data_IF_697692069042
#
_entry.id   IF_697692069042
#
_cell.length_a   1.000
_cell.length_b   1.000
_cell.length_c   1.000
_cell.angle_alpha   90.00
_cell.angle_beta   90.00
_cell.angle_gamma   90.00
#
_symmetry.space_group_name_H-M   'P 1'
#
loop_
_entity.id
_entity.type
_entity.pdbx_description
1 polymer ?
#
# COMPACT_ATOMS: atom_id res chain seq x y z
N UNK A 1 -14.92 47.37 6.49
CA UNK A 1 -13.53 46.33 7.14
C UNK A 1 -13.36 47.00 8.01
N UNK A 2 -13.32 46.32 9.38
CA UNK A 2 -12.96 46.53 10.62
C UNK A 2 -11.31 47.10 10.65
N UNK A 3 -10.78 47.89 11.67
CA UNK A 3 -9.83 48.54 11.85
C UNK A 3 -8.72 47.51 12.25
N UNK A 4 -9.12 46.40 12.78
CA UNK A 4 -8.85 45.19 12.82
C UNK A 4 -8.48 44.41 11.77
N UNK A 5 -9.26 44.18 10.96
CA UNK A 5 -9.11 43.32 9.67
C UNK A 5 -7.43 44.01 8.88
N UNK A 6 -7.66 45.27 9.05
CA UNK A 6 -6.25 46.34 8.28
C UNK A 6 -5.03 45.83 8.83
N UNK A 7 -4.69 45.99 9.98
CA UNK A 7 -3.85 45.76 10.96
C UNK A 7 -3.39 44.46 10.90
N UNK A 8 -4.22 43.55 10.90
CA UNK A 8 -3.83 42.45 10.59
C UNK A 8 -3.54 41.86 8.92
N UNK A 9 -3.58 42.11 8.15
CA UNK A 9 -3.09 42.41 6.78
C UNK A 9 -1.79 43.08 6.86
N UNK A 10 -1.43 44.59 7.46
CA UNK A 10 -0.55 44.81 7.60
C UNK A 10 0.91 44.29 8.64
N UNK A 11 0.47 43.55 9.28
CA UNK A 11 1.50 42.97 10.24
C UNK A 11 1.49 41.33 9.55
N UNK A 12 0.78 40.63 8.65
CA UNK A 12 0.93 39.53 7.51
C UNK A 12 1.83 40.48 6.41
N UNK A 13 1.81 41.19 5.79
CA UNK A 13 2.73 41.82 4.76
C UNK A 13 3.92 42.21 5.33
N UNK A 14 4.09 42.67 6.44
CA UNK A 14 5.11 42.88 7.45
C UNK A 14 6.38 41.59 7.67
N UNK A 15 5.64 40.60 8.25
CA UNK A 15 5.65 38.83 8.27
C UNK A 15 6.08 38.29 6.98
N UNK A 16 5.78 38.62 5.77
CA UNK A 16 5.79 38.25 4.88
C UNK A 16 7.10 38.64 4.31
N UNK A 17 7.35 39.72 4.11
CA UNK A 17 8.72 40.80 4.07
C UNK A 17 10.02 40.64 4.73
N UNK A 18 9.87 40.53 5.83
CA UNK A 18 10.97 39.59 6.77
C UNK A 18 11.49 37.91 6.21
N UNK A 19 9.91 37.40 6.11
CA UNK A 19 10.32 36.32 5.68
C UNK A 19 11.19 36.04 4.60
N UNK A 20 10.71 36.95 3.29
CA UNK A 20 11.05 36.36 2.14
C UNK A 20 13.03 37.25 2.35
N UNK A 21 13.21 38.17 2.89
CA UNK A 21 14.76 38.23 3.06
C UNK A 21 15.52 37.85 4.14
N UNK A 22 14.75 37.06 5.15
CA UNK A 22 15.88 36.38 6.59
C UNK A 22 15.62 35.34 6.00
N UNK A 23 14.44 34.17 5.30
CA UNK A 23 14.81 32.89 5.33
C UNK A 23 15.90 32.49 4.51
N UNK A 24 16.13 32.94 3.18
CA UNK A 24 17.11 32.40 2.30
C UNK A 24 18.66 32.88 3.13
N UNK A 25 18.34 33.47 3.88
CA UNK A 25 19.90 33.69 4.44
C UNK A 25 20.12 32.49 6.05
N UNK A 26 18.75 32.53 6.49
CA UNK A 26 18.86 31.43 7.43
C UNK A 26 19.35 30.23 7.34
N UNK A 27 18.37 29.25 6.71
CA UNK A 27 18.78 28.54 5.92
C UNK A 27 20.06 27.91 6.13
N UNK A 28 20.86 28.88 5.21
CA UNK A 28 22.00 27.83 4.56
C UNK A 28 23.04 28.33 6.01
N UNK A 29 23.18 29.08 6.85
CA UNK A 29 23.53 29.10 7.95
C UNK A 29 22.92 27.96 9.49
N UNK A 30 21.39 27.34 9.45
CA UNK A 30 21.23 26.91 10.46
C UNK A 30 21.78 25.33 9.54
N UNK A 31 22.08 25.14 8.48
CA UNK A 31 22.39 23.91 7.99
C UNK A 31 23.84 23.20 8.20
N UNK A 32 24.63 24.61 8.04
CA UNK A 32 26.20 24.75 8.61
C UNK A 32 26.10 24.46 9.41
N UNK A 33 25.34 25.20 10.35
CA UNK A 33 25.69 25.09 12.27
C UNK A 33 25.32 23.22 12.30
N UNK A 34 23.99 22.67 11.88
CA UNK A 34 23.79 21.24 11.90
C UNK A 34 24.81 20.53 11.41
N UNK A 35 25.57 20.69 10.52
CA UNK A 35 26.55 19.85 9.74
C UNK A 35 27.72 20.09 10.91
N UNK A 36 28.32 20.67 11.41
CA UNK A 36 29.12 21.43 12.35
C UNK A 36 29.12 20.15 13.86
N UNK A 37 27.87 20.68 14.44
CA UNK A 37 27.32 19.97 15.27
C UNK A 37 26.76 18.64 15.16
N UNK A 38 26.47 18.17 14.07
CA UNK A 38 26.80 16.61 14.21
C UNK A 38 28.34 16.29 13.75
N UNK A 39 29.30 16.91 13.42
CA UNK A 39 30.46 16.11 13.21
C UNK A 39 31.60 16.51 14.82
N UNK A 40 30.85 17.43 15.90
CA UNK A 40 31.29 17.09 16.68
C UNK A 40 30.70 15.90 17.79
N UNK A 41 29.31 15.99 17.75
CA UNK A 41 28.89 14.61 18.20
C UNK A 41 29.95 13.36 18.13
N UNK A 42 29.86 13.12 16.33
CA UNK A 42 30.66 12.19 16.26
C UNK A 42 32.24 11.63 16.46
N UNK A 43 32.73 12.60 17.22
CA UNK A 43 34.04 12.87 17.85
C UNK A 43 33.89 12.64 19.65
N UNK A 44 32.98 12.56 19.46
CA UNK A 44 32.14 12.23 21.61
C UNK A 44 32.05 10.52 21.07
N UNK A 45 31.64 10.06 19.92
CA UNK A 45 31.56 8.34 19.79
C UNK A 45 32.60 7.64 19.30
N UNK A 46 33.54 8.32 19.33
CA UNK A 46 35.15 7.49 18.80
C UNK A 46 35.91 6.77 19.42
N UNK A 47 36.24 5.86 19.92
CA UNK A 47 36.87 5.46 20.44
C UNK A 47 38.59 5.94 20.41
N UNK A 48 39.11 6.33 21.33
CA UNK A 48 40.17 7.18 21.20
C UNK A 48 41.33 6.73 22.55
N UNK A 49 42.33 6.59 21.44
CA UNK A 49 43.45 6.50 22.21
C UNK A 49 44.43 7.83 22.40
N UNK A 50 45.78 7.32 22.68
CA UNK A 50 46.67 8.25 22.76
C UNK A 50 46.95 9.07 21.03
N UNK A 51 47.19 7.77 20.39
CA UNK A 51 48.26 8.23 19.22
C UNK A 51 46.67 7.50 18.17
N UNK A 52 45.60 6.78 18.25
CA UNK A 52 44.99 6.72 17.33
C UNK A 52 43.23 6.50 17.79
N UNK A 53 42.51 6.60 16.35
CA UNK A 53 41.25 6.33 16.88
C UNK A 53 40.61 5.03 16.56
N UNK A 54 39.67 4.74 16.84
CA UNK A 54 38.26 3.16 16.45
C UNK A 54 36.90 4.12 16.24
N UNK A 55 36.53 3.41 14.60
CA UNK A 55 35.11 4.23 14.11
C UNK A 55 34.90 2.77 14.00
N UNK A 56 33.50 2.47 14.13
CA UNK A 56 32.78 1.58 13.84
C UNK A 56 31.55 1.67 13.27
N UNK A 57 30.89 1.09 11.82
CA UNK A 57 30.14 1.65 11.08
C UNK A 57 29.24 0.95 10.27
N UNK A 58 28.24 1.12 9.20
CA UNK A 58 27.65 0.59 8.26
C UNK A 58 27.16 1.41 7.60
N UNK A 59 28.36 0.42 6.12
CA UNK A 59 28.30 0.52 4.67
C UNK A 59 27.43 -0.42 3.66
N UNK A 60 26.93 0.15 2.45
CA UNK A 60 26.51 -0.34 2.04
C UNK A 60 27.27 -0.64 1.07
N UNK A 61 27.75 -2.29 0.93
CA UNK A 61 28.90 -3.04 0.10
C UNK A 61 29.00 -1.94 -0.86
N UNK A 62 27.93 -1.75 -1.74
CA UNK A 62 28.65 -1.56 -3.27
C UNK A 62 29.33 -0.03 -3.24
N UNK A 63 29.27 0.68 -1.91
CA UNK A 63 29.51 2.31 -1.69
C UNK A 63 31.29 1.70 -0.67
N UNK A 64 31.43 0.76 -0.64
CA UNK A 64 33.04 -0.10 0.01
C UNK A 64 34.29 0.76 -0.40
N UNK A 65 34.61 0.71 -2.02
CA UNK A 65 35.34 0.64 -3.04
C UNK A 65 35.43 2.45 -2.39
N UNK A 66 34.47 2.92 -3.05
CA UNK A 66 34.71 4.49 -2.76
C UNK A 66 34.69 5.34 -0.77
N UNK A 67 34.55 4.57 0.03
CA UNK A 67 35.03 4.64 1.26
C UNK A 67 36.28 4.33 1.42
N UNK A 68 37.15 2.95 0.80
CA UNK A 68 38.45 2.98 0.25
C UNK A 68 39.32 3.96 0.10
N UNK A 69 38.46 4.74 -1.05
CA UNK A 69 39.74 5.82 -1.76
C UNK A 69 39.66 6.74 -0.59
N UNK A 70 38.48 7.56 -0.35
CA UNK A 70 37.99 8.64 0.67
C UNK A 70 38.98 8.38 1.94
N UNK A 71 39.21 7.16 2.41
CA UNK A 71 40.18 7.06 3.56
C UNK A 71 41.24 6.82 3.66
N UNK A 72 42.15 6.79 1.96
CA UNK A 72 43.39 6.73 1.57
C UNK A 72 43.95 8.12 1.25
N UNK A 73 42.71 8.67 1.09
CA UNK A 73 43.10 10.63 0.65
C UNK A 73 43.22 11.41 1.97
N UNK A 74 42.15 10.92 2.56
CA UNK A 74 42.22 11.47 4.30
C UNK A 74 43.34 11.60 4.82
N UNK A 75 43.43 10.09 4.92
CA UNK A 75 44.62 9.56 6.30
C UNK A 75 46.04 9.59 5.61
N UNK A 76 46.17 9.37 4.26
CA UNK A 76 47.68 9.82 3.68
C UNK A 76 47.97 7.73 3.92
N UNK A 77 47.42 7.17 3.58
CA UNK A 77 47.59 5.70 3.94
C UNK A 77 47.52 5.29 5.62
N UNK A 78 47.28 6.17 6.37
CA UNK A 78 47.40 5.83 7.63
C UNK A 78 46.07 5.29 8.65
N UNK A 79 45.57 4.58 7.67
CA UNK A 79 44.40 3.90 8.66
C UNK A 79 44.56 1.96 7.90
N UNK A 80 43.58 1.34 8.94
CA UNK A 80 43.35 0.07 8.79
C UNK A 80 41.64 -0.16 8.94
N UNK A 81 41.64 -0.64 7.58
CA UNK A 81 39.95 -0.99 7.76
C UNK A 81 39.38 -2.59 7.57
N UNK A 82 39.23 -2.55 8.27
CA UNK A 82 38.12 -4.36 9.51
C UNK A 82 37.23 -4.35 8.75
N UNK A 83 36.95 -5.46 7.77
CA UNK A 83 35.81 -5.76 7.05
C UNK A 83 34.96 -7.28 8.47
N UNK A 84 33.85 -6.56 8.92
CA UNK A 84 33.41 -7.80 9.78
C UNK A 84 31.56 -7.93 8.75
N UNK A 85 32.21 -9.40 9.23
CA UNK A 85 30.62 -10.35 8.46
C UNK A 85 29.61 -10.27 9.22
N UNK A 86 29.29 -9.10 10.40
CA UNK A 86 28.40 -9.25 11.24
C UNK A 86 27.38 -8.50 10.71
N UNK A 87 25.98 -9.47 10.56
CA UNK A 87 25.08 -9.43 10.03
C UNK A 87 23.90 -8.34 10.98
N UNK A 88 24.15 -9.42 12.01
CA UNK A 88 23.08 -8.93 13.14
C UNK A 88 23.11 -7.50 13.60
N UNK A 89 21.46 -7.27 13.40
CA UNK A 89 21.58 -5.86 13.72
C UNK A 89 22.36 -4.61 12.99
N UNK A 90 23.01 -4.91 11.23
CA UNK A 90 22.78 -3.99 10.25
C UNK A 90 21.49 -3.34 9.68
N UNK A 91 21.87 -2.14 9.51
CA UNK A 91 20.33 -1.07 9.38
C UNK A 91 20.28 -1.27 7.88
N UNK A 92 18.78 -1.25 7.93
CA UNK A 92 18.36 -1.66 6.85
C UNK A 92 18.21 -0.68 5.58
N UNK A 93 18.68 -0.34 4.37
CA UNK A 93 18.52 0.06 3.45
C UNK A 93 17.76 -0.28 2.37
N UNK A 94 16.70 -0.20 2.18
CA UNK A 94 15.45 -0.30 0.75
C UNK A 94 16.08 0.63 -0.61
N UNK A 95 16.09 -0.12 -1.43
CA UNK A 95 16.30 0.08 -2.80
C UNK A 95 15.53 -0.25 -4.08
N UNK A 96 14.63 0.66 -3.95
CA UNK A 96 13.24 0.28 -4.96
C UNK A 96 13.41 0.83 -6.00
N UNK A 97 13.25 0.61 -7.55
CA UNK A 97 13.32 1.52 -8.94
C UNK A 97 11.77 2.65 -8.38
N UNK A 98 12.06 3.84 -8.88
CA UNK A 98 11.66 4.72 -8.96
C UNK A 98 9.96 4.32 -8.71
N UNK A 99 9.50 3.35 -9.62
CA UNK A 99 7.94 3.23 -9.14
C UNK A 99 7.50 2.49 -8.66
N UNK A 100 8.05 1.64 -8.02
CA UNK A 100 8.42 0.91 -6.61
C UNK A 100 7.81 1.70 -5.25
N UNK A 101 9.14 2.27 -5.69
CA UNK A 101 9.56 3.42 -4.02
C UNK A 101 8.48 4.10 -3.55
N UNK A 102 7.09 3.85 -4.17
CA UNK A 102 6.14 5.17 -3.59
C UNK A 102 5.88 4.56 -2.54
N UNK A 103 6.06 2.81 -2.90
CA UNK A 103 4.87 2.09 -1.69
C UNK A 103 5.91 1.86 -0.46
N UNK A 104 7.14 1.96 -0.51
CA UNK A 104 7.87 2.00 0.51
C UNK A 104 7.44 2.91 1.79
N UNK A 105 6.39 4.11 1.58
CA UNK A 105 5.54 4.76 2.51
C UNK A 105 5.40 3.59 3.48
N UNK A 106 4.39 2.55 2.86
CA UNK A 106 3.62 1.65 3.79
C UNK A 106 4.36 0.81 4.31
N UNK A 107 5.13 0.37 3.91
CA UNK A 107 6.34 -0.73 4.36
C UNK A 107 7.07 0.21 6.32
N UNK A 108 7.41 1.48 5.50
CA UNK A 108 8.00 2.13 6.71
C UNK A 108 7.38 2.48 7.72
N UNK A 109 5.55 2.52 7.25
CA UNK A 109 4.69 2.62 8.07
C UNK A 109 4.29 1.80 9.06
N UNK A 110 4.45 0.50 8.59
CA UNK A 110 4.18 -0.86 9.39
C UNK A 110 5.21 -1.41 10.34
N UNK A 111 6.38 -1.63 9.79
CA UNK A 111 8.16 -1.88 10.33
C UNK A 111 8.60 -2.03 9.18
N UNK A 112 10.19 -1.55 8.96
CA UNK A 112 11.19 -1.61 8.46
C UNK A 112 11.59 -3.41 8.09
N UNK A 113 12.03 -4.19 7.57
CA UNK A 113 12.34 -5.39 7.34
C UNK A 113 13.72 -5.20 7.79
N UNK A 114 14.03 -6.88 8.37
CA UNK A 114 15.70 -6.72 8.64
C UNK A 114 16.44 -6.62 7.56
N UNK A 115 17.77 -6.62 7.95
CA UNK A 115 18.44 -6.58 6.12
C UNK A 115 18.42 -8.22 5.50
N UNK A 116 18.37 -9.33 6.49
CA UNK A 116 18.43 -10.74 6.18
C UNK A 116 16.94 -10.83 5.80
N UNK A 117 15.89 -9.75 5.71
CA UNK A 117 14.83 -10.63 5.24
C UNK A 117 14.17 -9.28 3.63
N UNK A 118 13.22 -10.44 2.78
CA UNK A 118 13.37 -10.19 1.27
C UNK A 118 12.38 -9.14 1.67
N UNK A 119 12.55 -8.06 0.81
CA UNK A 119 11.93 -6.83 0.68
C UNK A 119 10.29 -6.48 0.02
N UNK A 120 9.86 -6.66 0.93
CA UNK A 120 8.06 -6.95 0.61
C UNK A 120 7.52 -5.39 -0.43
N UNK A 121 8.26 -4.43 -0.89
CA UNK A 121 7.64 -3.17 -1.52
C UNK A 121 7.33 -3.91 -2.56
N UNK A 122 8.13 -4.63 -3.47
CA UNK A 122 7.33 -4.98 -5.19
C UNK A 122 6.67 -5.86 -4.62
N UNK A 123 6.06 -7.09 -3.82
CA UNK A 123 5.09 -7.59 -3.88
C UNK A 123 3.62 -6.60 -3.29
N UNK A 124 4.09 -5.85 -2.42
CA UNK A 124 2.73 -4.61 -2.04
C UNK A 124 2.61 -3.60 -3.50
N UNK A 125 3.38 -3.33 -3.90
CA UNK A 125 3.45 -2.71 -5.08
C UNK A 125 2.72 -3.18 -6.31
N UNK A 126 2.71 -4.44 -6.44
CA UNK A 126 1.90 -5.41 -7.66
C UNK A 126 0.13 -5.51 -6.79
N UNK A 127 0.30 -6.03 -5.57
CA UNK A 127 -0.98 -6.74 -5.09
C UNK A 127 -1.75 -5.28 -4.50
N UNK A 128 -1.25 -4.55 -4.24
CA UNK A 128 -2.10 -3.75 -3.65
C UNK A 128 -2.84 -2.72 -4.75
N UNK A 129 -2.59 -2.52 -5.79
CA UNK A 129 -3.35 -1.92 -7.10
C UNK A 129 -4.59 -3.23 -6.90
N UNK A 130 -4.33 -4.18 -7.57
CA UNK A 130 -4.69 -5.47 -7.86
C UNK A 130 -5.95 -5.61 -6.62
N UNK A 131 -6.05 -5.65 -5.35
CA UNK A 131 -7.11 -5.94 -4.18
C UNK A 131 -7.86 -4.50 -4.40
N UNK A 132 -7.61 -3.59 -4.29
CA UNK A 132 -7.84 -2.12 -4.48
C UNK A 132 -8.64 -2.25 -5.92
N UNK A 133 -8.39 -2.14 -6.86
CA UNK A 133 -9.32 -2.29 -8.15
C UNK A 133 -10.09 -3.49 -8.48
N UNK A 134 -10.20 -4.54 -7.53
CA UNK A 134 -10.95 -5.59 -7.69
C UNK A 134 -11.78 -5.27 -7.12
N UNK A 135 -11.85 -4.66 -5.58
CA UNK A 135 -12.80 -4.54 -4.91
C UNK A 135 -13.62 -3.25 -4.98
N UNK A 136 -13.11 -2.17 -5.62
CA UNK A 136 -13.58 -1.28 -6.33
C UNK A 136 -14.43 -1.71 -7.78
N UNK A 137 -14.14 -2.41 -8.56
CA UNK A 137 -14.97 -2.98 -9.66
C UNK A 137 -15.83 -2.25 -10.34
N UNK A 138 -15.85 -0.76 -10.93
CA UNK A 138 -16.77 -0.53 -11.35
C UNK A 138 -15.83 1.17 -11.94
N UNK A 139 -16.43 1.12 -13.14
CA UNK A 139 -15.40 2.00 -14.60
C UNK A 139 -15.84 3.40 -14.14
N UNK A 140 -16.79 3.95 -13.48
CA UNK A 140 -17.51 5.30 -13.60
C UNK A 140 -16.85 5.56 -12.13
N UNK A 141 -16.65 4.99 -10.97
CA UNK A 141 -16.38 5.35 -10.08
C UNK A 141 -14.71 5.51 -9.72
N UNK A 142 -14.14 4.35 -10.26
CA UNK A 142 -12.80 4.35 -10.53
C UNK A 142 -12.04 5.16 -11.69
N UNK A 143 -12.91 5.69 -12.86
CA UNK A 143 -12.42 6.72 -13.80
C UNK A 143 -12.55 8.45 -12.99
N UNK A 144 -13.67 8.74 -11.84
CA UNK A 144 -13.71 9.65 -10.95
C UNK A 144 -12.36 9.47 -10.00
N UNK A 145 -12.20 8.53 -9.17
CA UNK A 145 -11.42 8.88 -8.32
C UNK A 145 -9.93 9.02 -8.88
N UNK A 146 -10.02 8.48 -10.31
CA UNK A 146 -8.23 8.60 -10.64
C UNK A 146 -8.08 9.77 -11.38
N UNK A 147 -9.42 10.64 -11.72
CA UNK A 147 -9.39 11.86 -12.31
C UNK A 147 -8.76 12.50 -11.12
N UNK A 148 -9.55 12.44 -9.92
CA UNK A 148 -9.10 13.24 -8.71
C UNK A 148 -7.65 13.21 -7.95
N UNK A 149 -7.26 11.97 -8.27
CA UNK A 149 -5.55 11.67 -7.86
C UNK A 149 -5.15 12.07 -8.85
N UNK A 150 -4.82 12.44 -10.02
CA UNK A 150 -4.65 13.11 -11.29
C UNK A 150 -4.78 14.48 -10.96
N UNK A 151 -5.31 15.01 -10.82
CA UNK A 151 -6.03 16.49 -10.13
C UNK A 151 -5.23 16.83 -8.82
N UNK A 152 -4.95 15.86 -8.07
CA UNK A 152 -3.97 16.70 -6.88
C UNK A 152 -2.99 16.28 -6.81
N UNK A 153 -2.07 15.58 -7.76
CA UNK A 153 -1.01 15.49 -8.07
C UNK A 153 -0.24 16.52 -9.08
N UNK A 154 -1.20 16.64 -9.68
CA UNK A 154 -1.33 18.27 -10.52
C UNK A 154 -0.69 19.38 -9.56
N UNK A 155 -1.78 19.49 -8.61
CA UNK A 155 -1.88 20.59 -8.02
C UNK A 155 -0.97 21.14 -7.05
N UNK A 156 -0.91 19.86 -6.02
CA UNK A 156 0.54 19.99 -5.01
C UNK A 156 1.57 19.63 -5.87
N UNK A 157 1.81 19.28 -6.91
CA UNK A 157 3.16 19.74 -7.76
C UNK A 157 3.25 21.07 -8.57
N UNK A 158 2.21 21.82 -8.67
CA UNK A 158 2.32 23.29 -9.46
C UNK A 158 1.89 24.33 -7.85
N UNK A 159 2.28 24.78 -7.34
CA UNK A 159 1.92 25.08 -5.91
C UNK A 159 1.39 27.07 -7.06
N UNK A 160 2.04 27.24 -8.09
CA UNK A 160 1.68 28.66 -8.56
C UNK A 160 0.70 28.49 -9.42
N UNK A 161 -0.24 27.61 -9.80
CA UNK A 161 -1.56 27.33 -10.28
C UNK A 161 -2.43 27.86 -9.06
N UNK A 162 -3.35 28.72 -9.78
CA UNK A 162 -4.39 29.94 -9.01
C UNK A 162 -4.93 29.50 -7.88
N UNK A 163 -6.13 30.34 -7.31
CA UNK A 163 -6.76 29.92 -6.41
C UNK A 163 -7.95 28.76 -7.09
N UNK A 164 -8.11 27.99 -5.99
CA UNK A 164 -8.81 26.57 -6.43
C UNK A 164 -10.08 27.17 -6.02
N UNK A 165 -10.87 26.20 -6.78
CA UNK A 165 -12.42 26.01 -6.59
C UNK A 165 -13.26 25.91 -5.56
N UNK A 166 -11.77 24.90 -4.69
CA UNK A 166 -12.42 24.21 -3.16
C UNK A 166 -12.50 25.30 -2.46
N UNK A 167 -13.42 24.73 -1.68
CA UNK A 167 -13.90 25.73 -0.33
C UNK A 167 -12.99 25.95 0.68
N UNK A 168 -12.27 26.79 0.87
CA UNK A 168 -11.15 27.40 2.05
C UNK A 168 -11.44 26.34 3.68
N UNK A 169 -12.04 26.32 3.56
CA UNK A 169 -12.84 25.19 4.90
C UNK A 169 -12.07 23.75 4.57
N UNK A 170 -12.59 22.97 3.47
CA UNK A 170 -12.27 21.92 2.99
C UNK A 170 -10.80 21.90 3.00
N UNK A 171 -10.27 22.69 2.03
CA UNK A 171 -8.41 23.05 2.07
C UNK A 171 -8.43 22.66 3.50
N UNK A 172 -8.51 23.44 4.68
CA UNK A 172 -8.01 23.39 5.36
C UNK A 172 -8.00 22.61 6.50
N UNK A 173 -9.29 21.80 6.60
CA UNK A 173 -9.14 20.34 7.04
C UNK A 173 -8.65 19.68 6.38
N UNK A 174 -8.96 19.23 4.88
CA UNK A 174 -7.95 18.39 4.97
C UNK A 174 -6.65 18.45 5.05
N UNK A 175 -5.72 19.41 4.95
CA UNK A 175 -4.27 19.82 4.92
C UNK A 175 -3.73 19.57 6.62
N UNK A 176 -4.78 19.63 7.58
CA UNK A 176 -4.31 19.37 8.70
C UNK A 176 -4.53 18.28 9.31
N UNK A 177 -5.41 17.32 8.61
CA UNK A 177 -5.24 15.53 9.19
C UNK A 177 -4.22 15.30 8.35
N UNK A 178 -3.74 15.45 6.84
CA UNK A 178 -3.28 15.37 6.03
C UNK A 178 -2.25 15.70 5.51
N UNK A 179 -0.48 15.74 5.70
CA UNK A 179 0.07 17.11 4.86
C UNK A 179 0.24 16.44 3.21
N UNK A 180 0.24 17.77 2.72
CA UNK A 180 0.34 17.92 1.10
C UNK A 180 0.94 17.14 0.47
N UNK A 181 2.28 16.62 1.43
CA UNK A 181 3.06 15.66 1.00
C UNK A 181 2.83 14.52 0.65
N UNK A 182 2.27 13.66 1.87
CA UNK A 182 1.51 12.42 1.78
C UNK A 182 0.19 12.60 1.71
N UNK A 183 -0.51 13.51 1.27
CA UNK A 183 -1.70 13.38 0.53
C UNK A 183 -1.38 13.39 -1.58
N UNK A 184 -0.06 13.73 -1.62
CA UNK A 184 0.20 13.15 -2.93
C UNK A 184 0.68 12.62 -2.87
N UNK A 185 1.41 11.41 -1.79
CA UNK A 185 1.86 10.07 -2.44
C UNK A 185 1.04 9.28 -2.03
N UNK A 186 0.34 9.47 -1.32
CA UNK A 186 -1.14 8.58 -1.25
C UNK A 186 -2.01 8.25 -2.89
N UNK A 187 -2.27 9.78 -3.41
CA UNK A 187 -3.01 9.86 -4.64
C UNK A 187 -2.21 9.03 -5.29
N UNK A 188 -0.41 9.04 -5.59
CA UNK A 188 0.31 8.32 -6.36
C UNK A 188 -0.14 7.02 -6.49
N UNK A 189 -0.30 6.53 -5.36
CA UNK A 189 -0.22 4.98 -4.72
C UNK A 189 -1.88 4.59 -5.29
N UNK A 190 -2.62 5.43 -5.24
CA UNK A 190 -3.86 4.80 -5.93
C UNK A 190 -4.34 4.71 -7.42
N UNK A 191 -3.49 5.76 -8.38
CA UNK A 191 -3.77 5.72 -9.41
C UNK A 191 -3.36 4.32 -10.34
N UNK A 192 -2.44 3.17 -9.90
CA UNK A 192 -2.99 2.23 -10.50
C UNK A 192 -3.44 1.29 -10.18
N UNK A 193 -4.18 1.40 -8.84
CA UNK A 193 -5.45 0.50 -8.67
C UNK A 193 -6.52 0.82 -9.26
N UNK A 194 -6.97 2.13 -9.70
CA UNK A 194 -8.00 2.49 -10.00
C UNK A 194 -7.73 2.02 -12.00
N UNK A 195 -6.63 2.03 -12.47
CA UNK A 195 -6.74 1.89 -13.71
C UNK A 195 -7.14 0.15 -13.34
N UNK A 196 -6.60 -0.77 -13.00
CA UNK A 196 -6.88 -2.08 -12.55
C UNK A 196 -8.45 -2.18 -12.54
N UNK A 197 -8.91 -1.05 -11.39
CA UNK A 197 -10.76 -0.82 -11.39
C UNK A 197 -11.39 -0.39 -12.41
N UNK A 198 -10.91 -0.09 -13.64
CA UNK A 198 -11.64 0.44 -14.72
C UNK A 198 -11.54 -0.99 -15.27
N UNK A 199 -10.66 -1.69 -15.14
CA UNK A 199 -10.05 -2.97 -16.32
C UNK A 199 -11.30 -3.93 -15.43
N UNK A 200 -11.01 -4.42 -14.34
CA UNK A 200 -12.41 -5.08 -13.59
C UNK A 200 -13.58 -4.72 -14.06
N UNK A 201 -13.93 -3.15 -13.69
CA UNK A 201 -15.08 -2.25 -13.90
C UNK A 201 -15.99 -3.00 -15.82
N UNK A 202 -14.75 -3.16 -16.72
CA UNK A 202 -15.08 -3.41 -17.88
C UNK A 202 -15.95 -4.79 -18.01
N UNK A 203 -14.71 -5.44 -17.03
CA UNK A 203 -15.07 -7.11 -17.16
C UNK A 203 -16.27 -7.41 -16.58
N UNK A 204 -17.01 -6.60 -15.53
CA UNK A 204 -18.02 -7.04 -14.66
C UNK A 204 -19.24 -6.22 -15.37
N UNK A 205 -18.90 -5.47 -16.76
CA UNK A 205 -20.09 -4.46 -16.96
C UNK A 205 -20.99 -3.61 -15.56
N UNK A 206 -19.78 -2.84 -15.21
CA UNK A 206 -20.07 -1.72 -14.03
C UNK A 206 -19.74 -0.20 -14.57
N UNK A 207 -21.03 0.38 -14.59
CA UNK A 207 -20.50 1.89 -14.88
C UNK A 207 -21.02 2.81 -14.01
N UNK A 208 -20.65 3.28 -13.04
CA UNK A 208 -21.60 3.57 -12.04
C UNK A 208 -23.11 3.14 -11.76
N UNK A 209 -23.10 1.49 -11.29
CA UNK A 209 -23.96 0.62 -10.87
C UNK A 209 -24.76 0.39 -12.49
N UNK A 210 -24.64 1.04 -13.12
CA UNK A 210 -25.30 0.36 -14.26
C UNK A 210 -24.94 -0.24 -15.43
N UNK A 211 -25.44 -1.28 -16.15
CA UNK A 211 -24.98 -1.91 -17.12
C UNK A 211 -24.43 -0.93 -18.63
N UNK A 212 -23.64 -1.56 -19.76
CA UNK A 212 -23.19 -0.65 -20.93
C UNK A 212 -24.60 -1.12 -21.55
N UNK A 213 -25.22 -1.63 -21.27
CA UNK A 213 -26.90 -2.16 -21.89
C UNK A 213 -27.97 -1.52 -21.76
N UNK A 214 -27.64 -1.01 -20.49
CA UNK A 214 -28.56 -0.20 -19.89
C UNK A 214 -28.23 1.44 -20.33
N UNK A 215 -27.10 1.44 -20.49
CA UNK A 215 -26.25 3.16 -21.08
C UNK A 215 -26.70 2.79 -22.73
N UNK A 216 -26.52 2.12 -23.07
CA UNK A 216 -26.43 2.05 -24.64
C UNK A 216 -28.19 1.79 -24.98
N UNK A 217 -28.92 1.74 -24.49
CA UNK A 217 -30.19 0.83 -25.07
C UNK A 217 -29.76 -0.37 -25.40
N UNK A 218 -29.09 -1.21 -25.29
CA UNK A 218 -29.04 -2.96 -26.26
C UNK A 218 -27.94 -2.29 -27.66
N UNK A 219 -27.71 -1.53 -27.62
CA UNK A 219 -26.43 -1.85 -29.01
C UNK A 219 -25.31 -1.99 -28.71
N UNK A 220 -24.95 -2.17 -27.35
CA UNK A 220 -23.28 -2.61 -27.37
C UNK A 220 -23.55 -3.67 -25.88
N UNK A 221 -22.99 -4.59 -25.91
CA UNK A 221 -22.77 -5.43 -24.58
C UNK A 221 -21.62 -5.99 -24.26
N UNK A 222 -20.83 -5.94 -23.51
CA UNK A 222 -19.18 -6.49 -23.56
C UNK A 222 -19.18 -6.70 -21.75
N UNK A 223 -19.17 -7.80 -21.38
CA UNK A 223 -18.95 -8.77 -20.20
C UNK A 223 -18.48 -9.92 -20.59
N UNK A 224 -17.66 -9.92 -19.09
CA UNK A 224 -17.33 -11.16 -19.19
C UNK A 224 -17.83 -11.83 -17.73
N UNK A 225 -18.78 -11.36 -17.32
CA UNK A 225 -19.52 -12.02 -16.26
C UNK A 225 -21.33 -11.36 -16.46
N UNK A 226 -22.13 -11.81 -17.27
CA UNK A 226 -23.40 -11.65 -17.64
C UNK A 226 -24.02 -11.41 -16.94
N UNK A 227 -24.85 -9.81 -17.12
CA UNK A 227 -25.94 -9.61 -15.91
C UNK A 227 -27.43 -10.59 -16.21
N UNK A 228 -27.96 -10.79 -15.02
CA UNK A 228 -29.21 -11.73 -15.54
C UNK A 228 -30.41 -11.16 -14.71
N UNK A 229 -31.80 -10.88 -15.54
CA UNK A 229 -32.66 -10.37 -15.27
C UNK A 229 -32.93 -8.73 -14.90
N UNK A 230 -31.57 -8.19 -14.89
CA UNK A 230 -31.58 -6.66 -14.49
C UNK A 230 -30.46 -6.56 -13.16
N UNK A 231 -30.38 -7.95 -12.64
CA UNK A 231 -29.26 -7.99 -11.66
C UNK A 231 -27.97 -8.09 -12.25
N UNK A 232 -26.80 -6.88 -11.43
CA UNK A 232 -25.40 -7.01 -11.71
C UNK A 232 -25.11 -8.83 -11.70
N UNK A 233 -24.05 -9.28 -12.59
CA UNK A 233 -23.24 -10.28 -12.64
C UNK A 233 -22.97 -10.66 -11.69
N UNK A 234 -21.96 -9.65 -10.66
CA UNK A 234 -21.31 -9.85 -9.84
C UNK A 234 -22.35 -9.89 -8.09
N UNK A 235 -23.47 -10.25 -8.53
CA UNK A 235 -24.42 -10.63 -7.51
C UNK A 235 -24.89 -11.96 -7.76
N UNK A 236 -25.15 -11.82 -9.07
CA UNK A 236 -25.43 -13.30 -9.63
C UNK A 236 -24.58 -14.65 -9.79
N UNK A 237 -23.37 -14.43 -9.83
CA UNK A 237 -22.29 -15.00 -9.23
C UNK A 237 -21.81 -15.10 -8.66
N UNK A 238 -22.22 -14.52 -7.17
CA UNK A 238 -21.14 -14.33 -6.01
C UNK A 238 -20.50 -15.65 -5.70
N UNK A 239 -21.10 -16.92 -5.43
CA UNK A 239 -20.71 -18.18 -5.07
C UNK A 239 -18.87 -18.61 -6.25
N UNK A 240 -19.42 -18.13 -7.19
CA UNK A 240 -18.38 -18.08 -7.87
C UNK A 240 -16.77 -17.01 -8.05
N UNK A 241 -17.37 -15.68 -7.60
CA UNK A 241 -16.22 -14.69 -6.75
C UNK A 241 -15.89 -15.31 -5.63
N UNK A 242 -16.65 -15.52 -4.74
CA UNK A 242 -16.28 -16.05 -3.39
C UNK A 242 -15.04 -17.43 -3.82
N UNK A 243 -15.39 -18.43 -4.39
CA UNK A 243 -14.17 -18.96 -4.81
C UNK A 243 -12.92 -18.62 -5.40
N UNK A 244 -13.17 -17.64 -6.60
CA UNK A 244 -11.89 -17.59 -7.03
C UNK A 244 -11.41 -16.47 -5.88
N UNK A 245 -11.99 -15.56 -4.45
CA UNK A 245 -11.17 -14.84 -3.32
C UNK A 245 -10.00 -15.68 -2.64
N UNK A 246 -10.98 -17.27 -2.85
CA UNK A 246 -10.64 -18.39 -1.45
C UNK A 246 -8.90 -18.48 -2.95
N UNK A 247 -9.08 -18.65 -3.47
CA UNK A 247 -8.07 -19.44 -4.42
C UNK A 247 -7.30 -17.78 -4.36
N UNK A 248 -7.34 -16.74 -4.69
CA UNK A 248 -6.43 -15.84 -4.23
C UNK A 248 -5.72 -15.39 -3.03
N UNK A 249 -6.71 -15.86 -2.12
CA UNK A 249 -5.90 -15.76 -0.58
C UNK A 249 -5.51 -17.19 -0.64
N UNK A 250 -5.32 -18.18 -1.24
CA UNK A 250 -4.38 -19.56 -1.23
C UNK A 250 -3.23 -19.30 -1.93
N UNK A 251 -3.67 -18.20 -2.91
CA UNK A 251 -1.81 -18.06 -3.32
C UNK A 251 -1.17 -17.16 -2.88
N UNK A 252 -1.73 -16.05 -2.16
CA UNK A 252 -1.14 -15.37 -1.09
C UNK A 252 -0.25 -16.17 -0.06
N UNK A 253 -1.31 -16.68 0.77
CA UNK A 253 -0.76 -17.47 1.73
C UNK A 253 0.59 -18.02 1.14
N UNK A 254 0.04 -19.20 0.22
CA UNK A 254 1.67 -19.64 -0.67
C UNK A 254 2.90 -19.48 -0.73
N UNK A 255 2.58 -17.84 -1.99
CA UNK A 255 3.52 -17.09 -1.65
C UNK A 255 4.15 -16.84 -0.51
N UNK A 256 3.28 -16.04 0.99
CA UNK A 256 4.31 -15.72 2.04
C UNK A 256 4.97 -16.93 2.52
N UNK A 257 4.41 -18.02 2.55
CA UNK A 257 5.12 -19.01 3.05
C UNK A 257 6.56 -19.61 2.36
N UNK A 258 6.52 -19.19 0.78
CA UNK A 258 7.61 -19.04 0.20
C UNK A 258 8.51 -18.30 0.26
N UNK A 259 8.05 -16.85 0.57
CA UNK A 259 9.58 -15.60 1.21
C UNK A 259 9.94 -16.48 2.63
N UNK A 260 8.88 -17.05 2.80
CA UNK A 260 9.17 -17.31 4.52
C UNK A 260 10.24 -18.62 4.43
N UNK A 261 10.15 -19.22 3.78
CA UNK A 261 10.74 -20.44 3.78
C UNK A 261 12.64 -19.88 3.42
N UNK A 262 12.43 -19.18 1.83
CA UNK A 262 13.46 -18.26 1.30
C UNK A 262 14.30 -17.17 2.48
N UNK A 263 13.54 -16.50 3.41
CA UNK A 263 14.43 -16.10 4.56
C UNK A 263 14.72 -16.78 5.19
N UNK A 264 14.12 -18.04 5.73
CA UNK A 264 14.43 -19.55 6.51
C UNK A 264 15.84 -19.82 6.02
N UNK A 265 16.07 -19.99 4.48
CA UNK A 265 17.20 -20.51 3.91
C UNK A 265 18.57 -19.61 4.17
N UNK A 266 18.20 -18.20 3.74
CA UNK A 266 19.67 -17.42 3.97
C UNK A 266 20.26 -17.43 5.22
N UNK A 267 19.31 -17.69 6.64
CA UNK A 267 19.99 -18.13 7.57
C UNK A 267 20.72 -20.01 8.06
N UNK A 268 20.06 -20.38 6.81
CA UNK A 268 20.79 -21.62 7.13
C UNK A 268 20.16 -22.93 7.86
N UNK A 269 18.77 -22.30 7.99
CA UNK A 269 17.97 -23.29 8.52
C UNK A 269 16.95 -23.82 8.22
N UNK A 270 17.53 -25.37 7.84
CA UNK A 270 16.93 -26.59 6.72
C UNK A 270 15.77 -26.96 6.94
N UNK A 271 15.65 -27.04 8.41
CA UNK A 271 14.40 -27.75 9.37
C UNK A 271 13.49 -26.99 9.43
N UNK A 272 13.52 -25.45 9.18
CA UNK A 272 12.50 -24.67 9.22
C UNK A 272 11.75 -24.28 7.60
N UNK A 273 12.77 -24.76 7.07
CA UNK A 273 12.44 -24.52 5.26
C UNK A 273 11.32 -25.59 4.85
N UNK A 274 11.77 -26.80 5.66
CA UNK A 274 11.17 -27.78 5.51
C UNK A 274 9.48 -27.40 6.16
N UNK A 275 9.53 -27.43 7.61
CA UNK A 275 8.53 -26.92 7.87
C UNK A 275 7.58 -25.52 7.21
N UNK A 276 8.05 -24.70 6.09
CA UNK A 276 7.19 -23.73 5.34
C UNK A 276 6.59 -24.69 4.28
N UNK A 277 7.45 -25.79 3.76
CA UNK A 277 6.66 -26.74 2.88
C UNK A 277 5.47 -27.22 3.19
N UNK A 278 5.65 -27.66 4.24
CA UNK A 278 4.36 -28.37 5.24
C UNK A 278 3.44 -27.67 5.56
N UNK A 279 3.75 -26.42 6.23
CA UNK A 279 2.80 -25.29 6.03
C UNK A 279 1.76 -25.26 4.99
N UNK A 280 2.68 -25.33 3.66
CA UNK A 280 1.67 -24.72 2.08
C UNK A 280 0.89 -26.31 2.20
N UNK A 281 1.40 -27.50 1.80
CA UNK A 281 0.79 -28.65 1.96
C UNK A 281 -0.40 -29.00 2.89
N UNK A 282 -0.35 -28.30 4.58
CA UNK A 282 -1.30 -27.77 5.28
C UNK A 282 -2.79 -27.34 4.45
N UNK A 283 -2.11 -25.68 3.88
CA UNK A 283 -2.78 -24.56 3.55
C UNK A 283 -3.83 -25.18 2.07
N UNK A 284 -3.35 -25.91 1.34
CA UNK A 284 -3.80 -26.53 0.46
C UNK A 284 -4.46 -27.48 0.42
N UNK A 285 -4.25 -28.32 1.45
CA UNK A 285 -5.24 -29.82 2.14
C UNK A 285 -6.24 -29.45 2.82
N UNK A 286 -6.24 -28.19 3.68
CA UNK A 286 -7.13 -27.51 4.55
C UNK A 286 -8.57 -27.23 3.62
N UNK A 287 -8.21 -26.33 2.82
CA UNK A 287 -8.95 -25.44 1.92
C UNK A 287 -9.89 -26.34 0.55
N UNK A 288 -8.82 -27.31 -0.25
CA UNK A 288 -9.36 -28.07 -0.91
C UNK A 288 -10.23 -29.40 -0.31
N UNK A 289 -10.21 -29.76 0.79
CA UNK A 289 -10.95 -30.58 1.47
C UNK A 289 -12.02 -29.95 1.79
N UNK A 290 -12.07 -28.90 2.41
CA UNK A 290 -13.37 -27.75 3.17
C UNK A 290 -14.36 -27.48 1.81
N UNK A 291 -13.18 -27.17 0.50
CA UNK A 291 -14.37 -27.21 -0.52
C UNK A 291 -14.94 -28.39 -1.20
N UNK A 292 -14.26 -29.56 -0.72
CA UNK A 292 -15.09 -30.70 -1.43
C UNK A 292 -16.29 -31.22 -0.23
N UNK A 293 -16.20 -30.40 1.10
CA UNK A 293 -17.08 -30.98 1.89
C UNK A 293 -18.45 -30.16 1.57
N UNK A 294 -18.45 -29.09 1.39
CA UNK A 294 -19.44 -28.22 0.40
C UNK A 294 -19.99 -28.84 -0.47
N UNK A 295 -19.71 -29.89 -1.57
CA UNK A 295 -20.18 -30.53 -2.09
C UNK A 295 -21.48 -31.21 -2.14
N UNK A 296 -21.81 -31.37 -0.73
CA UNK A 296 -22.89 -32.36 -0.18
C UNK A 296 -24.38 -31.50 -0.33
N UNK A 297 -24.02 -30.13 -0.94
CA UNK A 297 -25.41 -29.59 -0.96
C UNK A 297 -25.52 -29.47 -2.39
N UNK A 298 -27.16 -29.93 -2.58
CA UNK A 298 -28.09 -30.28 -4.03
C UNK A 298 -27.57 -29.39 -5.15
N UNK A 299 -26.50 -29.43 -6.23
CA UNK A 299 -26.80 -28.26 -7.28
C UNK A 299 -25.77 -27.86 -7.35
N UNK A 300 -24.60 -28.10 -6.56
CA UNK A 300 -23.41 -27.44 -6.22
C UNK A 300 -22.35 -27.91 -7.83
N UNK A 301 -21.88 -27.04 -8.58
CA UNK A 301 -21.06 -27.38 -9.42
C UNK A 301 -19.42 -27.73 -9.09
N UNK A 302 -19.40 -28.04 -7.50
CA UNK A 302 -18.44 -28.49 -7.01
C UNK A 302 -18.14 -29.79 -6.73
N UNK A 303 -18.91 -30.43 -7.21
CA UNK A 303 -18.80 -31.99 -8.12
C UNK A 303 -17.51 -32.69 -8.09
N UNK A 304 -16.25 -32.18 -9.02
CA UNK A 304 -15.33 -32.33 -9.14
C UNK A 304 -14.51 -32.62 -7.99
N UNK A 305 -14.76 -31.85 -6.65
CA UNK A 305 -13.50 -31.79 -6.07
C UNK A 305 -13.78 -32.99 -4.85
N UNK A 306 -15.09 -33.72 -4.95
CA UNK A 306 -15.51 -34.75 -3.84
C UNK A 306 -14.65 -36.05 -4.77
N UNK A 307 -14.52 -36.17 -5.57
CA UNK A 307 -13.50 -37.25 -6.46
C UNK A 307 -12.15 -37.36 -5.87
N UNK A 308 -11.44 -36.30 -5.54
CA UNK A 308 -9.90 -36.83 -4.85
C UNK A 308 -10.05 -36.44 -3.22
N UNK A 309 -11.22 -36.57 -2.17
CA UNK A 309 -11.54 -36.25 -1.09
C UNK A 309 -10.07 -37.38 -0.50
N UNK A 310 -9.89 -38.28 -0.63
CA UNK A 310 -8.81 -39.11 0.32
C UNK A 310 -7.42 -38.45 -0.13
N UNK A 311 -7.15 -38.17 -1.35
CA UNK A 311 -5.84 -37.29 -1.53
C UNK A 311 -5.97 -35.95 -0.48
N UNK A 312 -7.04 -35.60 -0.45
CA UNK A 312 -6.87 -33.81 0.22
C UNK A 312 -6.25 -34.13 1.72
N UNK A 313 -7.29 -35.53 2.33
CA UNK A 313 -6.93 -35.59 3.47
C UNK A 313 -5.63 -36.08 3.88
N UNK A 314 -5.27 -37.34 2.55
CA UNK A 314 -3.54 -37.92 3.00
C UNK A 314 -3.25 -36.19 2.89
N UNK A 315 -3.00 -35.44 2.34
CA UNK A 315 -2.25 -33.91 2.06
C UNK A 315 -2.63 -32.98 3.85
N UNK A 316 -3.73 -33.12 4.09
CA UNK A 316 -3.75 -32.73 4.99
C UNK A 316 -2.97 -33.45 6.25
N UNK A 317 -3.12 -34.24 6.32
CA UNK A 317 -2.49 -35.64 7.76
C UNK A 317 -0.48 -35.64 7.43
N UNK A 318 -0.45 -35.81 6.32
CA UNK A 318 0.86 -35.39 6.04
C UNK A 318 1.75 -34.32 6.22
N UNK A 319 1.39 -32.73 6.22
CA UNK A 319 1.26 -31.72 5.83
C UNK A 319 1.40 -31.53 7.52
N UNK A 320 0.33 -32.21 8.09
CA UNK A 320 -0.03 -31.60 9.58
C UNK A 320 1.37 -32.37 11.03
N UNK A 321 1.40 -33.91 10.41
CA UNK A 321 2.22 -34.35 10.82
C UNK A 321 4.34 -33.92 10.49
N UNK A 322 3.91 -33.53 9.42
CA UNK A 322 5.87 -32.71 9.20
C UNK A 322 5.53 -31.45 9.63
N UNK A 323 4.81 -30.50 9.98
CA UNK A 323 4.64 -29.50 10.75
C UNK A 323 5.17 -29.48 12.17
N UNK A 324 4.14 -30.59 12.78
CA UNK A 324 4.82 -31.23 14.14
C UNK A 324 6.28 -31.62 14.15
N UNK A 325 6.47 -32.37 13.23
CA UNK A 325 7.95 -32.97 13.59
C UNK A 325 9.29 -32.03 13.17
N UNK A 326 8.57 -30.88 12.67
CA UNK A 326 9.66 -29.99 12.22
C UNK A 326 9.74 -28.61 13.70
N UNK A 327 8.32 -27.63 13.66
CA UNK A 327 8.10 -26.96 14.46
C UNK A 327 7.92 -27.08 16.14
N UNK A 328 7.14 -28.69 16.54
CA UNK A 328 7.40 -29.11 17.43
C UNK A 328 5.69 -29.33 17.51
N UNK A 329 4.97 -29.80 18.59
CA UNK A 329 3.78 -29.86 19.21
C UNK A 329 2.80 -28.52 19.35
N UNK A 330 3.57 -27.32 19.52
CA UNK A 330 2.65 -26.21 19.45
C UNK A 330 2.35 -25.69 18.06
N UNK A 331 2.66 -25.93 17.52
CA UNK A 331 2.80 -25.53 15.97
C UNK A 331 1.35 -26.15 15.49
N UNK A 332 0.84 -27.25 16.10
CA UNK A 332 -0.64 -28.04 15.82
C UNK A 332 -2.00 -26.53 16.30
N UNK A 333 -1.67 -25.74 17.17
CA UNK A 333 -2.42 -25.21 17.88
C UNK A 333 -2.75 -24.13 16.53
N UNK A 334 -1.80 -23.89 15.70
CA UNK A 334 -1.61 -23.17 14.54
C UNK A 334 -2.48 -23.46 13.58
N UNK A 335 -2.67 -24.29 12.90
CA UNK A 335 -3.28 -25.45 11.76
C UNK A 335 -4.94 -24.91 11.71
N UNK A 336 -5.64 -24.61 12.82
CA UNK A 336 -6.78 -23.92 12.19
C UNK A 336 -6.49 -22.39 12.05
N UNK A 337 -5.74 -21.42 12.09
CA UNK A 337 -5.70 -20.32 11.86
C UNK A 337 -5.31 -19.90 10.28
N UNK A 338 -4.47 -20.89 9.61
CA UNK A 338 -4.45 -20.98 8.11
C UNK A 338 -5.37 -20.40 7.33
N UNK A 339 -6.10 -21.55 7.76
CA UNK A 339 -7.85 -21.46 7.31
C UNK A 339 -8.46 -20.19 7.46
N UNK A 340 -8.11 -19.25 8.35
CA UNK A 340 -9.10 -18.16 8.74
C UNK A 340 -8.39 -17.55 8.16
N UNK A 341 -6.64 -17.24 7.78
CA UNK A 341 -6.03 -16.46 6.91
C UNK A 341 -6.58 -16.71 5.64
N UNK A 342 -6.91 -17.72 4.68
CA UNK A 342 -7.02 -17.58 3.71
C UNK A 342 -9.12 -17.35 3.18
N UNK A 343 -9.54 -17.85 3.96
CA UNK A 343 -10.65 -16.93 4.36
C UNK A 343 -11.04 -15.14 4.16
N UNK A 344 -10.03 -15.10 4.71
CA UNK A 344 -9.83 -13.94 5.34
C UNK A 344 -9.78 -12.92 3.66
N UNK A 345 -9.69 -13.39 2.88
CA UNK A 345 -9.84 -12.90 1.77
C UNK A 345 -11.28 -12.67 0.92
N UNK A 346 -12.23 -13.53 1.31
CA UNK A 346 -13.56 -13.18 1.02
C UNK A 346 -13.83 -12.03 0.98
N UNK A 347 -13.36 -10.91 2.08
CA UNK A 347 -13.32 -9.54 1.97
C UNK A 347 -13.33 -9.12 1.07
N UNK A 348 -12.32 -9.70 -0.17
CA UNK A 348 -12.23 -8.79 -1.51
C UNK A 348 -13.81 -8.41 -1.65
N UNK A 349 -14.36 -9.61 -2.06
CA UNK A 349 -15.70 -10.06 -2.74
C UNK A 349 -16.49 -9.26 -1.86
N UNK A 350 -17.06 -9.26 -0.52
CA UNK A 350 -17.84 -8.37 0.01
C UNK A 350 -17.39 -7.22 0.14
N UNK A 351 -16.50 -6.60 0.05
CA UNK A 351 -16.68 -4.97 -0.46
C UNK A 351 -17.07 -4.59 -1.33
N UNK A 352 -16.74 -5.64 -2.36
CA UNK A 352 -17.10 -5.22 -4.19
C UNK A 352 -18.43 -5.66 -4.13
N UNK A 353 -19.50 -6.21 -3.36
CA UNK A 353 -20.24 -6.60 -3.60
C UNK A 353 -21.43 -5.43 -2.87
N UNK A 354 -20.75 -5.36 -1.49
CA UNK A 354 -21.02 -3.74 -0.67
C UNK A 354 -21.35 -2.41 -1.69
N UNK A 355 -20.64 -2.19 -2.25
CA UNK A 355 -20.18 -1.36 -3.72
C UNK A 355 -21.10 -1.13 -4.37
N UNK A 356 -21.03 -2.67 -5.31
CA UNK A 356 -22.26 -3.00 -6.24
C UNK A 356 -23.82 -2.87 -6.25
N UNK A 357 -24.21 -3.27 -4.57
CA UNK A 357 -25.07 -3.29 -4.44
C UNK A 357 -25.93 -2.08 -3.90
N UNK A 358 -25.06 -0.88 -3.19
CA UNK A 358 -25.69 0.22 -2.77
C UNK A 358 -25.88 0.86 -4.26
N UNK A 359 -24.61 0.47 -5.04
CA UNK A 359 -25.14 1.41 -6.14
C UNK A 359 -26.42 0.85 -6.96
N UNK A 360 -27.08 -0.36 -6.81
CA UNK A 360 -27.65 -0.98 -7.73
C UNK A 360 -28.84 -0.47 -7.07
N UNK A 361 -29.00 -0.10 -5.57
CA UNK A 361 -29.99 -0.05 -4.74
C UNK A 361 -30.33 1.08 -5.08
N UNK A 362 -29.62 2.40 -5.15
CA UNK A 362 -29.58 3.63 -5.40
C UNK A 362 -30.32 4.02 -6.70
N UNK A 363 -29.70 3.35 -8.00
CA UNK A 363 -30.35 3.74 -9.25
C UNK A 363 -31.46 2.93 -9.34
N UNK A 364 -31.98 1.80 -8.82
CA UNK A 364 -33.53 1.05 -8.41
C UNK A 364 -34.27 1.91 -8.06
N UNK A 365 -34.11 3.08 -6.57
CA UNK A 365 -34.90 3.72 -6.74
C UNK A 365 -35.20 5.07 -7.52
N UNK A 366 -33.99 5.24 -7.80
CA UNK A 366 -33.68 6.83 -8.52
C UNK A 366 -35.06 6.32 -10.09
N UNK A 367 -35.07 5.04 -10.69
CA UNK A 367 -35.59 4.82 -11.76
C UNK A 367 -37.15 4.32 -11.36
N UNK A 368 -37.46 3.81 -10.55
CA UNK A 368 -39.00 3.40 -9.58
C UNK A 368 -39.49 4.44 -9.87
N UNK A 369 -38.81 5.68 -9.09
CA UNK A 369 -39.35 6.80 -8.82
C UNK A 369 -39.89 7.66 -10.32
N UNK A 370 -39.16 7.25 -11.62
CA UNK A 370 -39.60 8.14 -12.46
C UNK A 370 -40.12 7.25 -13.16
N UNK A 371 -40.45 5.58 -13.00
CA UNK A 371 -41.04 4.97 -14.30
C UNK A 371 -42.62 4.29 -13.60
N UNK A 372 -43.22 4.55 -12.24
CA UNK A 372 -44.60 4.42 -11.79
C UNK A 372 -45.65 5.29 -12.49
N UNK A 373 -46.27 4.18 -13.89
CA UNK A 373 -46.88 5.09 -14.67
C UNK A 373 -48.57 5.06 -13.87
N UNK A 374 -48.38 4.38 -12.29
CA UNK A 374 -49.62 4.53 -11.83
C UNK A 374 -50.03 5.43 -10.55
N UNK A 375 -50.12 7.03 -10.41
CA UNK A 375 -50.96 7.52 -9.88
C UNK A 375 -50.38 7.95 -8.58
N UNK A 376 -49.03 8.21 -8.52
CA UNK A 376 -47.91 9.05 -8.17
C UNK A 376 -47.14 10.45 -8.66
N UNK A 377 -47.53 10.44 -9.94
CA UNK A 377 -47.15 10.89 -11.27
C UNK A 377 -47.56 12.75 -11.35
N UNK A 378 -48.84 12.89 -10.67
CA UNK A 378 -49.05 14.62 -10.13
C UNK A 378 -47.95 15.46 -9.88
N UNK A 379 -46.71 15.01 -9.66
CA UNK A 379 -45.68 15.20 -8.77
C UNK A 379 -44.02 15.41 -9.79
N UNK A 380 -43.97 15.41 -11.22
CA UNK A 380 -43.24 14.86 -12.27
C UNK A 380 -41.59 15.35 -11.43
N UNK A 381 -42.13 16.59 -11.52
CA UNK A 381 -40.69 17.47 -11.81
C UNK A 381 -40.53 17.66 -9.93
N UNK A 382 -40.71 17.69 -9.01
CA UNK A 382 -40.54 17.04 -7.54
C UNK A 382 -39.40 16.11 -7.72
N UNK A 383 -40.38 14.76 -7.95
CA UNK A 383 -39.54 13.42 -7.61
C UNK A 383 -38.53 13.25 -8.98
N UNK A 384 -38.25 13.88 -9.58
CA UNK A 384 -37.25 14.02 -10.50
C UNK A 384 -35.89 14.55 -9.78
N UNK A 385 -36.25 15.25 -8.80
CA UNK A 385 -35.03 16.79 -8.53
C UNK A 385 -34.74 15.51 -7.37
N UNK A 386 -36.03 15.23 -6.28
CA UNK A 386 -35.20 14.43 -5.45
C UNK A 386 -34.53 13.12 -5.65
N UNK A 387 -35.30 12.48 -6.90
CA UNK A 387 -34.24 11.45 -7.92
C UNK A 387 -32.78 11.74 -8.02
N UNK A 388 -33.04 12.84 -8.30
CA UNK A 388 -31.46 13.20 -8.60
C UNK A 388 -30.66 13.55 -7.57
N UNK A 389 -30.56 14.11 -6.45
CA UNK A 389 -30.24 14.55 -5.12
C UNK A 389 -29.90 13.44 -4.57
N UNK A 390 -31.00 12.30 -4.10
CA UNK A 390 -30.55 11.18 -3.84
C UNK A 390 -29.67 10.10 -4.60
N UNK A 391 -29.35 10.15 -6.08
CA UNK A 391 -28.42 9.26 -6.69
C UNK A 391 -27.09 10.54 -6.80
N UNK A 392 -27.13 11.89 -6.46
CA UNK A 392 -25.98 12.66 -5.97
C UNK A 392 -25.42 12.43 -4.67
N UNK A 393 -26.33 12.12 -3.86
CA UNK A 393 -25.63 12.20 -2.46
C UNK A 393 -25.29 10.57 -2.29
N UNK A 394 -26.02 9.67 -2.71
CA UNK A 394 -25.54 8.51 -2.87
C UNK A 394 -24.27 7.73 -3.60
N UNK A 395 -24.04 8.42 -4.80
CA UNK A 395 -22.67 8.60 -5.71
C UNK A 395 -21.75 9.21 -4.10
N UNK A 396 -21.81 9.80 -4.07
CA UNK A 396 -20.78 10.50 -2.99
C UNK A 396 -20.27 9.74 -1.83
N UNK A 397 -21.45 8.89 -1.25
CA UNK A 397 -20.99 8.39 -0.27
C UNK A 397 -20.68 6.95 -0.71
N UNK A 398 -21.09 6.25 -1.65
CA UNK A 398 -20.69 5.42 -2.70
C UNK A 398 -19.00 5.65 -3.27
N UNK A 399 -18.34 6.62 -3.57
CA UNK A 399 -16.87 7.27 -3.86
C UNK A 399 -16.69 6.97 -2.32
N UNK A 400 -17.18 7.57 -1.24
CA UNK A 400 -16.36 7.65 -0.13
C UNK A 400 -15.64 6.46 0.57
N UNK A 401 -17.08 5.43 0.09
CA UNK A 401 -17.07 4.03 0.66
C UNK A 401 -15.64 3.15 -0.12
N UNK A 402 -16.10 3.50 -1.71
CA UNK A 402 -15.37 2.53 -2.96
C UNK A 402 -13.48 3.48 -2.36
N UNK A 403 -13.67 4.10 -2.04
CA UNK A 403 -12.11 4.72 -1.46
C UNK A 403 -11.60 4.04 -0.23
N UNK A 404 -12.08 4.59 0.87
CA UNK A 404 -11.65 4.44 2.47
C UNK A 404 -11.90 2.43 2.18
N UNK A 405 -12.60 1.99 2.32
CA UNK A 405 -12.76 0.33 2.13
C UNK A 405 -12.19 -0.03 1.29
N UNK A 406 -11.78 0.03 0.42
CA UNK A 406 -10.53 -1.03 -0.57
C UNK A 406 -9.37 -0.80 -0.08
N UNK A 407 -8.81 0.77 0.00
CA UNK A 407 -7.43 1.14 1.23
C UNK A 407 -7.34 0.49 2.10
N UNK A 408 -7.88 0.49 3.29
CA UNK A 408 -8.05 0.01 4.31
C UNK A 408 -7.50 -1.18 4.21
N UNK A 409 -8.84 -1.97 3.90
CA UNK A 409 -8.66 -3.81 4.06
C UNK A 409 -8.05 -4.30 2.98
N UNK A 410 -7.63 -3.47 1.62
CA UNK A 410 -6.17 -3.99 1.21
C UNK A 410 -4.83 -4.26 1.94
N UNK A 411 -4.64 -2.79 2.49
CA UNK A 411 -3.40 -2.66 3.16
C UNK A 411 -3.45 -3.88 4.54
N UNK A 412 -4.46 -4.10 5.24
CA UNK A 412 -4.95 -4.65 6.05
C UNK A 412 -4.79 -6.94 5.37
N UNK A 413 -5.55 -6.94 4.39
CA UNK A 413 -5.13 -8.43 3.77
C UNK A 413 -3.39 -8.74 3.20
N UNK A 414 -2.73 -7.03 2.85
CA UNK A 414 -1.00 -7.46 2.65
C UNK A 414 -0.30 -7.37 4.16
N UNK A 415 -0.95 -6.72 4.91
CA UNK A 415 -0.11 -6.54 6.79
C UNK A 415 -0.41 -8.03 7.41
N UNK A 416 -1.57 -8.25 7.92
CA UNK A 416 -2.40 -9.15 8.53
C UNK A 416 -1.99 -10.80 8.00
N UNK A 417 -2.42 -10.46 6.95
CA UNK A 417 -2.59 -12.14 6.11
C UNK A 417 -1.20 -12.85 5.45
N UNK A 418 -0.60 -12.10 4.24
CA UNK A 418 0.52 -12.40 4.02
C UNK A 418 1.75 -11.58 5.03
N UNK A 419 1.92 -10.78 4.93
CA UNK A 419 3.51 -10.26 5.81
C UNK A 419 3.36 -11.29 7.33
N UNK A 420 2.41 -11.98 7.76
CA UNK A 420 2.79 -12.35 8.77
C UNK A 420 3.32 -13.83 8.59
N UNK A 421 3.39 -14.08 7.47
CA UNK A 421 4.11 -15.28 6.93
C UNK A 421 5.50 -15.82 7.29
N UNK A 422 6.28 -14.31 6.71
CA UNK A 422 7.59 -14.04 5.88
C UNK A 422 8.22 -12.74 7.08
N UNK A 423 7.60 -12.09 7.64
CA UNK A 423 8.15 -11.04 8.17
C UNK A 423 8.41 -10.98 9.14
N UNK A 424 9.46 -10.79 10.10
CA UNK A 424 9.38 -10.28 11.29
C UNK A 424 9.43 -8.88 11.23
N UNK A 425 10.12 -7.42 11.05
CA UNK A 425 10.33 -6.44 10.78
C UNK A 425 11.42 -6.09 11.99
N UNK A 426 11.15 -4.98 12.68
CA UNK A 426 11.37 -4.56 14.10
C UNK A 426 13.26 -4.14 13.32
N UNK A 427 13.35 -3.82 11.64
CA UNK A 427 14.65 -3.16 11.24
C UNK A 427 15.05 -1.87 11.62
N UNK A 428 16.11 -1.42 11.76
CA UNK A 428 16.86 0.13 11.88
C UNK A 428 16.81 0.70 10.56
N UNK A 429 16.06 2.07 10.25
CA UNK A 429 16.58 2.29 9.45
C UNK A 429 17.84 3.15 8.95
N UNK A 430 18.44 2.78 7.81
CA UNK A 430 19.89 2.97 7.16
C UNK A 430 20.12 5.14 7.39
N UNK A 431 20.59 5.46 8.02
CA UNK A 431 20.52 6.78 8.18
C UNK A 431 22.36 7.10 7.99
N UNK A 432 22.61 7.57 6.85
CA UNK A 432 23.84 7.79 6.32
C UNK A 432 24.78 8.88 7.34
N UNK A 433 25.47 8.72 7.46
CA UNK A 433 26.51 9.84 8.52
C UNK A 433 26.83 10.83 7.51
N UNK A 434 25.95 12.03 7.48
CA UNK A 434 26.12 13.22 6.57
C UNK A 434 24.96 14.03 6.89
N UNK A 435 24.98 15.49 6.16
CA UNK A 435 24.22 16.26 6.28
C UNK A 435 23.76 16.06 4.49
N UNK A 436 22.16 16.11 4.15
CA UNK A 436 21.72 16.38 2.98
C UNK A 436 21.85 17.62 2.98
N UNK A 437 23.21 18.25 2.18
CA UNK A 437 23.24 20.03 1.66
C UNK A 437 22.07 20.04 1.12
N UNK A 438 21.43 21.30 1.12
CA UNK A 438 20.30 21.78 0.06
C UNK A 438 20.36 23.04 -0.30
N UNK A 439 21.06 23.96 0.70
CA UNK A 439 21.24 25.74 0.65
C UNK A 439 22.80 25.76 0.78
N UNK A 440 23.56 24.66 0.80
CA UNK A 440 25.11 24.88 1.34
C UNK A 440 25.82 23.85 0.45
N UNK A 441 27.01 24.45 -0.16
CA UNK A 441 27.52 23.43 -1.01
C UNK A 441 28.83 23.19 -0.03
N UNK A 442 29.48 21.72 -0.05
CA UNK A 442 30.38 21.26 0.16
C UNK A 442 31.53 22.08 0.25
N UNK A 443 32.16 22.77 1.33
CA UNK A 443 33.38 23.15 0.87
C UNK A 443 34.49 21.97 1.12
N UNK A 444 34.86 21.40 -0.50
CA UNK A 444 35.51 20.88 -0.45
C UNK A 444 36.90 21.57 0.16
N UNK A 445 37.77 20.56 0.67
CA UNK A 445 38.72 20.94 1.63
C UNK A 445 39.83 21.75 0.94
N UNK A 446 39.80 23.25 0.08
CA UNK A 446 40.52 23.52 -0.65
C UNK A 446 41.34 24.44 0.81
N UNK A 447 42.62 23.83 0.35
CA UNK A 447 44.03 23.97 0.82
C UNK A 447 44.17 24.10 2.24
N UNK A 448 45.00 23.35 3.15
CA UNK A 448 45.74 23.61 3.90
C UNK A 448 47.25 23.64 3.33
N UNK A 449 47.13 24.13 1.72
CA UNK A 449 48.31 24.74 1.15
C UNK A 449 48.71 25.86 1.74
N UNK A 450 48.06 27.39 2.45
CA UNK A 450 48.50 28.37 2.51
C UNK A 450 49.12 28.59 4.06
N UNK A 451 49.33 27.43 4.77
CA UNK A 451 49.52 28.28 5.65
C UNK A 451 51.15 27.18 6.09
N UNK A 452 51.64 27.04 5.06
CA UNK A 452 53.73 27.20 5.16
C UNK A 452 53.92 28.59 4.07
N UNK A 453 53.86 29.18 4.51
CA UNK A 453 54.43 30.42 3.75
C UNK A 453 55.42 31.07 4.88
#
# INVERSE_FOLDING_TARGET
MSETSRDLELVRTALLDISKEWYPRILPIEEELLVEARKAEVAGRLGRSKSSFALEGWIPTLELPRLRGALQQATGNRHQLIETDEQEGAPTLLRNPAGFSIYEFFIRFYSLPQNSEVDPTLVFALIFPFFFGFMLGDVGYSAFILTVCVWLIWRIGNPRAGPTWTPGFLRKFVTQIVPPHALKQLAKTFVPGCIVGIAFGIAFDSYFGFSLGQLTLGHFNFYLIPPHNGIPGQVVYVAKLLLAAVYIGLGMVTLGLIFGAINKYFHHNVKHVLGKIFWILVAWGITLLGLSLVHHYPGSWLIAYSQYFDIYLAMLAIGAIGVVATEGMLSAIELPSIMSHVLSYARLVGILLASVILAFVINAIAVLGTSSGSGLITHGAVFAVVAVVLVAIGAIFNILIGVIEPGIQGVRLLYVEHFSKFYTGNGRAFSPFGATRKYTRPQLLESHTELRG
#
